data_IF_788971243435
#
_entry.id   IF_788971243435
#
_cell.length_a   1.000
_cell.length_b   1.000
_cell.length_c   1.000
_cell.angle_alpha   90.00
_cell.angle_beta   90.00
_cell.angle_gamma   90.00
#
_symmetry.space_group_name_H-M   'P 1'
#
loop_
_entity.id
_entity.type
_entity.pdbx_description
1 polymer ?
#
# COMPACT_ATOMS: atom_id res chain seq x y z
N UNK A 1 -14.21 -10.46 0.68
CA UNK A 1 -13.76 -9.56 1.46
C UNK A 1 -12.92 -9.25 0.54
N UNK A 2 -12.38 -7.68 0.21
CA UNK A 2 -11.48 -7.39 -0.57
C UNK A 2 -10.80 -5.87 -0.02
N UNK A 3 -9.83 -5.86 -0.49
CA UNK A 3 -8.85 -4.48 -0.02
C UNK A 3 -9.28 -3.56 -0.70
N UNK A 4 -10.03 -3.80 -1.72
CA UNK A 4 -11.13 -2.41 -2.19
C UNK A 4 -11.41 -1.50 -1.65
N UNK A 5 -11.03 -0.28 -1.70
CA UNK A 5 -11.54 0.72 -0.64
C UNK A 5 -10.14 2.25 -0.50
N UNK A 6 -10.24 2.78 0.74
CA UNK A 6 -10.13 3.88 1.06
C UNK A 6 -9.55 3.46 2.49
N UNK A 7 -8.03 4.05 2.85
CA UNK A 7 -7.75 3.16 3.62
C UNK A 7 -6.57 4.53 4.48
N UNK A 8 -6.69 4.71 5.52
CA UNK A 8 -6.08 5.55 6.31
C UNK A 8 -4.45 5.32 6.61
N UNK A 9 -3.45 6.00 6.66
CA UNK A 9 -2.27 6.00 7.43
C UNK A 9 -1.74 5.96 8.38
N UNK A 10 -0.97 5.81 9.00
CA UNK A 10 -0.90 6.36 10.32
C UNK A 10 -0.01 7.17 10.69
N UNK A 11 0.66 7.83 9.39
CA UNK A 11 1.25 8.69 9.04
C UNK A 11 0.63 10.13 8.41
N UNK A 12 -0.92 9.76 8.63
CA UNK A 12 -1.56 11.00 8.09
C UNK A 12 -1.67 10.73 6.44
N UNK A 13 -1.44 10.08 5.77
CA UNK A 13 -1.78 9.45 4.17
C UNK A 13 -3.41 9.46 4.07
N UNK A 14 -3.96 8.87 2.49
CA UNK A 14 -4.75 8.94 2.52
C UNK A 14 -4.31 7.25 1.61
N UNK A 15 -5.11 6.46 1.28
CA UNK A 15 -4.63 5.30 0.41
C UNK A 15 -6.03 5.05 -0.35
N UNK A 16 -5.88 5.06 -1.97
CA UNK A 16 -6.72 4.67 -2.66
C UNK A 16 -6.52 2.83 -3.22
N UNK A 17 -6.76 2.16 -2.60
CA UNK A 17 -6.47 0.38 -3.23
C UNK A 17 -7.61 0.29 -3.96
N UNK A 18 -7.30 -0.69 -5.01
CA UNK A 18 -7.79 -1.41 -5.94
C UNK A 18 -7.22 -3.08 -5.99
N UNK A 19 -7.99 -4.06 -5.27
CA UNK A 19 -7.47 -5.28 -5.29
C UNK A 19 -8.30 -5.88 -7.23
N UNK A 20 -7.32 -6.46 -7.77
CA UNK A 20 -7.64 -6.97 -8.78
C UNK A 20 -7.50 -8.46 -8.78
N UNK A 21 -8.77 -9.39 -8.82
CA UNK A 21 -8.40 -10.85 -8.75
C UNK A 21 -8.38 -11.49 -9.96
N UNK A 22 -8.10 -12.55 -10.15
CA UNK A 22 -8.01 -13.40 -11.51
C UNK A 22 -7.91 -15.17 -10.86
N UNK A 23 -8.68 -16.00 -11.84
CA UNK A 23 -8.29 -17.33 -11.55
C UNK A 23 -6.99 -17.71 -10.81
N UNK A 24 -5.32 -16.74 -10.75
CA UNK A 24 -4.05 -17.36 -10.64
C UNK A 24 -3.86 -16.30 -9.64
N UNK A 25 -4.25 -15.05 -9.71
CA UNK A 25 -3.58 -14.18 -8.64
C UNK A 25 -4.57 -12.76 -8.44
N UNK A 26 -4.20 -12.71 -7.38
CA UNK A 26 -4.74 -11.40 -6.34
C UNK A 26 -3.89 -9.96 -6.55
N UNK A 27 -4.08 -9.29 -7.73
CA UNK A 27 -2.92 -7.90 -7.63
C UNK A 27 -3.82 -6.88 -7.02
N UNK A 28 -3.04 -5.72 -6.25
CA UNK A 28 -3.11 -4.50 -5.67
C UNK A 28 -2.32 -3.45 -6.31
N UNK A 29 -2.97 -2.46 -6.60
CA UNK A 29 -2.80 -1.07 -6.92
C UNK A 29 -3.78 -0.09 -5.98
N UNK A 30 -1.99 0.60 -5.41
CA UNK A 30 -3.07 1.98 -4.85
C UNK A 30 -2.30 3.02 -5.46
N UNK A 31 -3.34 4.21 -5.06
CA UNK A 31 -2.70 5.42 -5.10
C UNK A 31 -2.38 5.97 -3.37
N UNK A 32 -0.97 6.89 -3.23
CA UNK A 32 -1.50 7.25 -1.38
C UNK A 32 -1.04 8.81 -1.55
N UNK A 33 -1.13 9.40 -0.85
CA UNK A 33 -0.95 10.87 -1.32
C UNK A 33 -1.28 11.20 0.94
N UNK A 34 -0.60 12.67 0.67
CA UNK A 34 -0.73 13.40 2.05
C UNK A 34 -0.64 14.90 1.80
N UNK A 35 -1.81 15.41 2.17
CA UNK A 35 -1.81 17.20 1.44
C UNK A 35 -1.30 17.57 3.01
N UNK A 36 -0.41 17.52 4.20
CA UNK A 36 0.19 18.44 5.11
C UNK A 36 1.09 18.97 4.85
N UNK A 37 2.32 19.63 6.11
CA UNK A 37 2.96 20.58 5.30
C UNK A 37 4.28 19.82 4.58
N UNK A 38 4.62 18.71 3.82
CA UNK A 38 5.09 18.12 3.32
C UNK A 38 4.46 17.28 2.53
N UNK A 39 3.97 17.32 1.63
CA UNK A 39 2.78 17.04 0.29
C UNK A 39 3.98 15.79 -0.05
N UNK A 40 3.10 14.40 -0.44
CA UNK A 40 3.83 13.18 -1.29
C UNK A 40 2.47 12.88 -2.16
N UNK A 41 2.67 12.43 -2.82
CA UNK A 41 1.90 11.42 -3.79
C UNK A 41 2.47 9.71 -4.07
N UNK A 42 2.16 8.86 -3.98
CA UNK A 42 3.17 7.40 -4.45
C UNK A 42 2.03 6.26 -5.18
N UNK A 43 2.51 5.58 -6.07
CA UNK A 43 2.05 4.62 -6.35
C UNK A 43 2.30 2.97 -6.08
N UNK A 44 1.91 2.13 -6.06
CA UNK A 44 1.99 0.89 -5.53
C UNK A 44 1.11 -0.05 -6.75
N UNK A 45 2.15 -1.27 -6.66
CA UNK A 45 1.79 -2.44 -7.70
C UNK A 45 2.22 -3.42 -6.63
N UNK A 46 1.57 -4.35 -6.62
CA UNK A 46 2.03 -5.73 -5.56
C UNK A 46 0.68 -6.60 -5.73
N UNK A 47 1.81 -8.33 -5.20
CA UNK A 47 0.64 -9.14 -5.21
C UNK A 47 0.84 -10.07 -3.97
N UNK A 48 -0.45 -10.44 -3.62
CA UNK A 48 -0.45 -11.49 -3.06
C UNK A 48 0.33 -12.65 -3.07
N UNK A 49 1.58 -13.34 -1.96
CA UNK A 49 2.35 -14.20 -2.16
C UNK A 49 1.39 -15.83 -1.91
N UNK A 50 1.58 -16.49 -3.02
CA UNK A 50 0.99 -17.59 -2.82
C UNK A 50 0.89 -18.88 -1.97
N UNK A 51 1.46 -18.64 -0.53
CA UNK A 51 1.53 -19.35 0.31
C UNK A 51 0.23 -19.07 1.04
N UNK A 52 -0.84 -18.72 1.21
CA UNK A 52 -1.91 -18.20 1.89
C UNK A 52 -1.47 -17.47 3.39
N UNK A 53 -0.03 -16.91 3.57
CA UNK A 53 0.05 -15.82 4.72
C UNK A 53 -0.09 -14.54 4.72
N UNK A 54 -1.03 -14.32 3.90
CA UNK A 54 -1.58 -12.99 3.56
C UNK A 54 -0.57 -11.48 3.30
N UNK A 55 0.63 -11.95 3.00
CA UNK A 55 1.63 -11.13 2.59
C UNK A 55 1.46 -10.51 1.10
N UNK A 56 1.67 -9.27 1.03
CA UNK A 56 1.73 -8.56 -0.45
C UNK A 56 3.05 -8.41 -0.71
N UNK A 57 3.48 -8.59 -1.71
CA UNK A 57 4.83 -7.49 -1.92
C UNK A 57 4.94 -7.04 -3.24
N UNK A 58 5.59 -5.78 -3.32
CA UNK A 58 5.41 -4.78 -4.46
C UNK A 58 6.44 -3.84 -4.05
N UNK A 59 6.03 -3.16 -5.56
CA UNK A 59 6.69 -1.92 -6.14
C UNK A 59 6.44 -0.45 -5.70
N UNK A 60 6.69 0.51 -4.88
CA UNK A 60 6.22 1.52 -4.60
C UNK A 60 6.93 2.95 -5.45
N UNK A 61 6.57 3.50 -5.97
CA UNK A 61 6.80 5.14 -6.63
C UNK A 61 6.53 6.37 -6.58
N UNK A 62 7.17 7.36 -5.78
CA UNK A 62 6.85 8.81 -5.83
C UNK A 62 6.55 9.25 -7.28
N UNK A 63 5.66 9.83 -7.15
CA UNK A 63 5.01 10.23 -8.48
C UNK A 63 4.44 11.79 -8.45
N UNK A 64 4.26 12.77 -9.30
CA UNK A 64 3.90 14.38 -9.21
C UNK A 64 2.47 13.81 -9.07
N UNK A 65 2.07 15.61 -8.46
CA UNK A 65 2.65 16.54 -8.74
C UNK A 65 3.76 17.12 -7.55
N UNK A 66 4.72 15.90 -6.55
CA UNK A 66 4.99 16.53 -5.51
C UNK A 66 6.67 15.86 -6.28
N UNK A 67 7.24 16.96 -4.98
CA UNK A 67 9.09 16.85 -5.80
C UNK A 67 9.90 15.64 -5.21
N UNK A 68 9.51 14.85 -4.38
CA UNK A 68 9.95 14.02 -3.80
C UNK A 68 9.94 12.15 -5.41
N UNK A 69 10.83 11.89 -5.47
CA UNK A 69 11.13 10.92 -6.30
C UNK A 69 11.83 9.91 -5.92
N UNK A 70 11.29 8.87 -4.78
CA UNK A 70 11.54 8.28 -3.89
C UNK A 70 11.16 6.68 -4.67
N UNK A 71 11.70 5.74 -4.81
CA UNK A 71 10.98 3.97 -4.86
C UNK A 71 11.43 3.26 -4.43
N UNK A 72 10.79 2.00 -4.04
CA UNK A 72 11.06 0.81 -3.55
C UNK A 72 10.34 -0.23 -3.27
N UNK A 73 10.37 -1.34 -2.54
CA UNK A 73 10.11 -2.44 -2.29
C UNK A 73 8.91 -2.83 -1.28
N UNK A 74 7.72 -2.91 -1.09
CA UNK A 74 7.06 -2.72 0.30
C UNK A 74 6.84 -4.80 0.49
N UNK A 75 6.89 -4.93 1.68
CA UNK A 75 6.77 -6.14 2.00
C UNK A 75 5.37 -5.95 3.36
N UNK A 76 3.95 -6.46 3.02
CA UNK A 76 3.24 -6.05 3.86
C UNK A 76 2.06 -7.03 4.08
N UNK A 77 1.46 -7.36 4.92
CA UNK A 77 0.94 -8.34 6.26
C UNK A 77 -0.46 -7.19 6.49
N UNK A 78 -1.90 -8.09 5.91
CA UNK A 78 -3.27 -8.33 5.69
C UNK A 78 -3.46 -9.19 7.23
N UNK A 79 -4.18 -8.03 7.86
CA UNK A 79 -4.75 -8.63 8.80
C UNK A 79 -5.87 -10.14 8.26
N UNK A 80 -6.20 -11.25 9.16
CA UNK A 80 -7.61 -12.00 8.73
C UNK A 80 -8.49 -11.10 8.24
N UNK A 81 -8.84 -10.32 9.61
CA UNK A 81 -10.09 -9.34 8.92
C UNK A 81 -10.19 -8.73 7.56
N UNK A 82 -8.88 -8.24 7.27
CA UNK A 82 -9.41 -7.44 6.15
C UNK A 82 -9.06 -6.14 6.64
N UNK A 83 -9.16 -5.66 7.80
CA UNK A 83 -9.42 -3.91 8.39
C UNK A 83 -8.02 -3.44 8.36
N UNK A 84 -6.99 -3.88 8.39
CA UNK A 84 -5.46 -3.57 8.82
C UNK A 84 -4.44 -4.30 7.66
N UNK A 85 -3.53 -3.26 7.27
CA UNK A 85 -2.51 -3.57 6.46
C UNK A 85 -1.22 -2.96 7.33
N UNK A 86 -0.12 -3.51 7.50
CA UNK A 86 1.03 -3.50 8.04
C UNK A 86 2.20 -3.79 7.44
N UNK A 87 2.93 -2.81 7.45
CA UNK A 87 4.38 -2.64 6.95
C UNK A 87 5.44 -3.67 7.54
N UNK A 88 5.72 -5.14 7.08
CA UNK A 88 6.69 -5.96 7.33
C UNK A 88 8.21 -5.18 7.11
N UNK A 89 8.19 -4.83 6.53
CA UNK A 89 9.52 -4.20 5.67
C UNK A 89 8.98 -3.42 4.23
N UNK A 90 10.15 -2.31 4.21
CA UNK A 90 10.47 -1.62 3.03
C UNK A 90 11.99 -1.58 2.93
N UNK A 91 12.47 -1.02 1.28
CA UNK A 91 14.00 -1.46 0.87
C UNK A 91 14.62 0.08 0.95
N UNK A 92 13.14 1.08 0.76
CA UNK A 92 13.52 2.69 1.32
C UNK A 92 12.74 2.97 2.02
N UNK A 93 13.03 3.97 2.88
CA UNK A 93 12.56 4.59 3.57
C UNK A 93 10.85 4.91 3.03
N UNK A 94 9.80 4.12 3.81
CA UNK A 94 8.41 4.44 3.39
C UNK A 94 7.81 4.83 4.56
N UNK A 95 7.29 5.52 4.64
CA UNK A 95 6.68 6.51 6.12
C UNK A 95 5.48 5.83 6.81
N UNK A 96 4.40 5.12 6.12
CA UNK A 96 3.38 4.60 6.79
C UNK A 96 3.66 2.96 6.92
N UNK A 97 3.40 2.55 8.23
CA UNK A 97 3.78 1.52 8.46
C UNK A 97 2.53 0.46 8.90
N UNK A 98 0.84 1.37 9.01
CA UNK A 98 -0.12 0.84 9.22
C UNK A 98 -0.71 1.72 8.72
N UNK A 99 -1.84 0.72 8.24
CA UNK A 99 -2.81 1.48 7.50
C UNK A 99 -4.23 0.43 7.69
N UNK A 100 -5.45 1.11 8.33
CA UNK A 100 -6.65 1.32 8.64
C UNK A 100 -7.61 1.49 7.72
N UNK A 101 -8.59 0.39 7.56
CA UNK A 101 -9.52 0.74 6.64
C UNK A 101 -10.69 1.99 6.89
N UNK A 102 -11.09 2.77 6.34
CA UNK A 102 -11.69 3.99 6.87
C UNK A 102 -13.19 3.32 6.71
#
# INVERSE_FOLDING_TARGET
MSLTGTWNGNDGSVTQIRELETDTAKTIIWYSSNGGSSPFSNIFTGSYLPDGTGIILGQWDDVPPNTLSNSGTLRLSVNAAETQISQVSASEGYGTTLWTKA
#
